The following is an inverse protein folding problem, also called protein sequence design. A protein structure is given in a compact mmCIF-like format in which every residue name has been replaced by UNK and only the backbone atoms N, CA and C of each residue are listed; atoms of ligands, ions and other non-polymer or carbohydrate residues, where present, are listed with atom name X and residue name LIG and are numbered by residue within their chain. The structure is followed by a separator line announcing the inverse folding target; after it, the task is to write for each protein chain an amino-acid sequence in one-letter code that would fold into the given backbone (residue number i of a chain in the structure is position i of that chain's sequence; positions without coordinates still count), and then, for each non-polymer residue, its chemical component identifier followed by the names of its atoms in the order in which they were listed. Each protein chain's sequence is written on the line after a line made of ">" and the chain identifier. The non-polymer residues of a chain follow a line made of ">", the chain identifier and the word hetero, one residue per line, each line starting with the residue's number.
data_IF_862546269348
#
_entry.id   IF_862546269348
#
_cell.length_a   1.000
_cell.length_b   1.000
_cell.length_c   1.000
_cell.angle_alpha   90.00
_cell.angle_beta   90.00
_cell.angle_gamma   90.00
#
_symmetry.space_group_name_H-M   'P 1'
#
loop_
_entity.id
_entity.type
_entity.pdbx_description
1 polymer ?
#
# COMPACT_ATOMS: atom_id res chain seq x y z
N UNK A 1 11.89 24.95 36.97
CA UNK A 1 11.00 25.51 35.62
C UNK A 1 11.97 24.85 34.48
N UNK A 2 13.38 25.12 34.79
CA UNK A 2 14.73 24.54 32.99
C UNK A 2 14.05 23.34 32.87
N UNK A 3 13.90 22.13 34.25
CA UNK A 3 14.32 20.99 33.86
C UNK A 3 12.50 20.21 33.17
N UNK A 4 11.28 20.99 33.53
CA UNK A 4 10.18 20.73 32.30
C UNK A 4 10.20 20.98 31.53
N UNK A 5 10.39 22.55 31.06
CA UNK A 5 10.87 22.79 29.49
C UNK A 5 12.02 22.10 28.59
N UNK A 6 12.81 21.46 29.62
CA UNK A 6 13.58 20.52 28.67
C UNK A 6 13.17 18.84 28.72
N UNK A 7 12.03 18.55 29.61
CA UNK A 7 11.31 17.56 29.38
C UNK A 7 10.32 17.61 27.75
N UNK A 8 9.49 19.06 28.35
CA UNK A 8 8.90 19.57 27.14
C UNK A 8 9.36 19.42 25.59
N UNK A 9 10.66 19.88 25.44
CA UNK A 9 11.19 20.08 24.18
C UNK A 9 11.84 19.04 23.22
N UNK A 10 12.22 17.64 24.58
CA UNK A 10 12.55 16.48 24.38
C UNK A 10 11.37 15.36 23.65
N UNK A 11 10.05 15.87 24.24
CA UNK A 11 8.92 15.31 23.95
C UNK A 11 8.25 15.53 22.37
N UNK A 12 8.57 17.13 22.28
CA UNK A 12 8.36 17.44 20.93
C UNK A 12 8.97 16.95 19.78
N UNK A 13 10.23 17.22 20.08
CA UNK A 13 11.01 15.95 19.16
C UNK A 13 11.22 14.63 18.91
N UNK A 14 10.44 14.25 19.97
CA UNK A 14 10.05 12.75 20.09
C UNK A 14 8.82 12.57 19.15
N UNK A 15 7.92 13.31 18.84
CA UNK A 15 6.66 13.63 18.59
C UNK A 15 6.80 13.45 16.85
N UNK A 16 7.64 14.49 16.67
CA UNK A 16 8.26 15.19 15.10
C UNK A 16 9.22 14.40 14.51
N UNK A 17 10.09 13.46 15.46
CA UNK A 17 10.47 11.95 14.87
C UNK A 17 10.13 11.00 14.36
N UNK A 18 8.59 10.88 14.86
CA UNK A 18 8.19 9.68 14.47
C UNK A 18 8.00 9.36 13.12
N UNK A 19 8.32 8.45 12.68
CA UNK A 19 8.65 7.97 11.24
C UNK A 19 6.73 7.67 10.73
N UNK A 20 6.51 8.41 9.85
CA UNK A 20 5.61 8.94 8.99
C UNK A 20 5.23 7.43 8.57
N UNK A 21 4.34 6.63 8.82
CA UNK A 21 4.14 5.35 8.52
C UNK A 21 3.63 5.36 7.26
N UNK A 22 4.77 4.88 6.04
CA UNK A 22 4.33 4.73 5.08
C UNK A 22 3.34 3.27 4.77
N UNK A 23 1.94 3.56 5.03
CA UNK A 23 1.02 2.79 4.38
C UNK A 23 1.16 2.60 3.04
N UNK A 24 1.53 0.76 2.79
CA UNK A 24 1.22 0.83 1.38
C UNK A 24 0.15 0.86 0.56
N UNK A 25 -0.18 1.68 0.36
CA UNK A 25 -1.12 2.23 -0.30
C UNK A 25 -0.78 3.23 -1.17
N UNK A 26 -1.73 3.20 -2.76
CA UNK A 26 -1.08 3.55 -3.77
C UNK A 26 -2.97 4.58 -4.58
N UNK A 27 -2.49 6.03 -4.74
CA UNK A 27 -3.23 6.63 -5.47
C UNK A 27 -2.82 6.61 -7.12
N UNK A 28 -4.14 6.35 -7.77
CA UNK A 28 -3.94 6.96 -9.03
C UNK A 28 -5.03 7.63 -8.88
N UNK A 29 -5.21 9.44 -9.10
CA UNK A 29 -6.32 10.09 -9.30
C UNK A 29 -7.35 9.92 -8.49
N UNK A 30 -7.86 9.14 -8.64
CA UNK A 30 -9.29 8.72 -7.79
C UNK A 30 -9.30 7.24 -7.48
N UNK A 31 -8.28 6.73 -8.08
CA UNK A 31 -7.91 5.23 -7.44
C UNK A 31 -7.38 4.81 -6.62
N UNK A 32 -7.85 4.71 -5.49
CA UNK A 32 -7.37 4.07 -4.32
C UNK A 32 -6.99 2.15 -4.63
N UNK A 33 -5.91 2.06 -4.07
CA UNK A 33 -5.30 0.57 -3.96
C UNK A 33 -4.39 0.79 -2.38
N UNK A 34 -5.42 -0.29 -1.86
CA UNK A 34 -5.25 -0.42 -0.76
C UNK A 34 -4.14 -1.93 -0.49
N UNK A 35 -3.14 -1.94 0.43
CA UNK A 35 -2.38 -2.66 0.80
C UNK A 35 -1.77 -3.79 -0.21
N UNK A 36 -1.45 -3.98 -1.44
CA UNK A 36 -1.15 -4.85 -2.16
C UNK A 36 0.20 -6.08 -1.70
N UNK A 37 -0.29 -6.91 -1.50
CA UNK A 37 0.40 -8.27 -1.34
C UNK A 37 0.48 -9.32 -1.98
N UNK A 38 1.39 -10.31 -2.08
CA UNK A 38 1.57 -11.53 -2.04
C UNK A 38 2.10 -12.41 -1.39
N UNK A 39 1.36 -13.71 -1.56
CA UNK A 39 2.01 -15.07 -1.24
C UNK A 39 3.47 -15.89 -1.84
N UNK A 40 4.28 -15.88 -1.25
CA UNK A 40 5.41 -16.85 -1.56
C UNK A 40 5.03 -17.84 -2.32
N UNK A 41 5.44 -17.61 -3.38
CA UNK A 41 5.27 -18.90 -4.55
C UNK A 41 5.97 -20.35 -3.67
N UNK A 42 4.84 -21.63 -3.39
CA UNK A 42 5.69 -22.73 -3.28
C UNK A 42 6.75 -23.50 -4.15
N UNK A 43 7.31 -24.00 -3.44
CA UNK A 43 8.62 -24.19 -4.54
C UNK A 43 7.95 -25.19 -6.38
N UNK A 44 8.71 -24.42 -7.14
CA UNK A 44 7.97 -25.10 -8.35
C UNK A 44 6.86 -24.91 -8.90
N UNK A 45 5.59 -23.70 -8.02
CA UNK A 45 4.82 -23.40 -8.79
C UNK A 45 5.02 -22.38 -9.71
N UNK A 46 4.25 -22.82 -11.35
CA UNK A 46 4.13 -21.82 -12.06
C UNK A 46 3.53 -20.48 -11.93
N UNK A 47 2.63 -20.15 -11.16
CA UNK A 47 1.75 -19.38 -10.95
C UNK A 47 1.64 -18.62 -9.49
N UNK A 48 1.75 -17.39 -9.44
CA UNK A 48 1.47 -17.08 -8.25
C UNK A 48 0.95 -15.85 -8.18
N UNK A 49 -0.30 -15.80 -6.33
CA UNK A 49 -1.25 -14.65 -6.41
C UNK A 49 -0.64 -13.91 -6.03
N UNK A 50 -1.09 -12.02 -6.47
CA UNK A 50 -1.06 -10.77 -6.20
C UNK A 50 -2.72 -10.72 -5.41
N UNK A 51 -2.76 -10.26 -4.50
CA UNK A 51 -3.92 -9.45 -4.05
C UNK A 51 -4.08 -7.93 -3.48
N UNK A 52 -5.22 -7.09 -3.68
CA UNK A 52 -5.35 -5.97 -3.40
C UNK A 52 -6.89 -5.64 -3.32
N UNK A 53 -6.91 -4.26 -2.62
CA UNK A 53 -8.22 -4.10 -2.53
C UNK A 53 -8.28 -2.74 -3.66
N UNK A 54 -9.24 -2.75 -4.80
CA UNK A 54 -8.93 -0.90 -5.58
C UNK A 54 -10.55 -0.31 -5.01
N UNK A 55 -11.12 0.85 -4.83
CA UNK A 55 -11.54 1.31 -4.51
C UNK A 55 -11.70 2.53 -5.72
N UNK A 56 -12.98 3.33 -6.35
CA UNK A 56 -12.80 4.07 -7.11
C UNK A 56 -13.83 4.83 -6.31
N UNK A 57 -13.10 6.36 -5.90
CA UNK A 57 -13.97 7.57 -5.28
C UNK A 57 -13.99 8.33 -6.38
N UNK A 58 -14.35 8.05 -7.91
CA UNK A 58 -14.56 9.29 -8.67
C UNK A 58 -15.82 8.91 -8.78
N UNK A 59 -16.70 10.16 -9.61
CA UNK A 59 -18.29 9.71 -9.60
C UNK A 59 -18.67 9.15 -11.37
N UNK A 60 -17.38 8.85 -11.70
CA UNK A 60 -17.64 8.15 -13.23
C UNK A 60 -16.65 6.74 -13.03
N UNK A 61 -17.50 5.46 -13.49
CA UNK A 61 -17.14 4.53 -13.66
C UNK A 61 -15.69 4.61 -14.18
N UNK A 62 -14.63 3.47 -13.50
CA UNK A 62 -13.54 3.32 -14.19
C UNK A 62 -13.37 1.63 -13.95
N UNK A 63 -12.23 0.88 -14.68
CA UNK A 63 -12.02 -0.45 -14.83
C UNK A 63 -10.55 -0.81 -14.80
N UNK A 64 -9.93 -1.60 -14.00
CA UNK A 64 -9.31 -2.36 -14.11
C UNK A 64 -8.79 -3.30 -14.73
N UNK A 65 -8.52 -3.14 -16.31
CA UNK A 65 -8.27 -3.55 -17.23
C UNK A 65 -6.68 -4.25 -17.75
N UNK A 66 -5.44 -4.16 -16.91
CA UNK A 66 -4.20 -4.99 -17.40
C UNK A 66 -3.51 -4.70 -15.86
N UNK A 67 -2.66 -5.60 -15.95
CA UNK A 67 -1.83 -5.19 -14.71
C UNK A 67 -0.61 -6.21 -15.58
N UNK A 68 0.68 -5.73 -15.03
CA UNK A 68 2.28 -6.08 -15.38
C UNK A 68 2.94 -6.40 -14.58
N UNK A 69 3.73 -7.22 -14.34
CA UNK A 69 4.42 -7.38 -13.80
C UNK A 69 6.16 -8.04 -13.90
N UNK A 70 7.09 -7.97 -13.11
CA UNK A 70 8.62 -7.80 -14.11
C UNK A 70 9.04 -9.42 -13.65
N UNK A 71 8.49 -10.27 -12.72
CA UNK A 71 8.75 -11.52 -12.07
C UNK A 71 8.06 -12.31 -12.65
N UNK A 72 6.78 -11.92 -13.98
CA UNK A 72 5.61 -12.56 -14.51
C UNK A 72 5.80 -12.30 -15.83
N UNK A 73 6.07 -13.54 -16.62
CA UNK A 73 5.87 -13.38 -18.36
C UNK A 73 4.41 -12.93 -18.58
N UNK A 74 3.50 -13.22 -18.14
CA UNK A 74 1.94 -12.74 -18.48
C UNK A 74 1.37 -12.59 -16.76
N UNK A 75 0.37 -11.31 -16.68
CA UNK A 75 -0.67 -11.44 -15.52
C UNK A 75 -2.47 -11.67 -16.16
N UNK A 76 -2.53 -11.90 -15.06
CA UNK A 76 -4.33 -12.39 -15.23
C UNK A 76 -5.04 -11.98 -14.38
N UNK A 77 -6.52 -10.87 -14.32
CA UNK A 77 -7.26 -10.44 -13.70
C UNK A 77 -8.28 -11.15 -13.39
N UNK A 78 -8.28 -11.50 -12.04
CA UNK A 78 -9.45 -12.30 -11.35
C UNK A 78 -10.57 -11.74 -10.16
N UNK A 79 -11.13 -11.19 -10.48
CA UNK A 79 -11.96 -10.77 -9.66
C UNK A 79 -12.97 -11.58 -8.73
N UNK A 80 -12.80 -11.44 -7.44
CA UNK A 80 -14.04 -12.02 -6.36
C UNK A 80 -14.90 -10.58 -6.04
N UNK A 81 -16.23 -11.08 -6.10
CA UNK A 81 -17.28 -9.69 -5.87
C UNK A 81 -18.07 -11.27 -4.37
#
# INVERSE_FOLDING_TARGET
>A
MLKQMKIATLSLIALIASPMSLAHDYEAGKIHIDHPWSREAPPNAPVIGGFFQLTNHGDTEDALIAAESPIAGRVEIYTHT
#
